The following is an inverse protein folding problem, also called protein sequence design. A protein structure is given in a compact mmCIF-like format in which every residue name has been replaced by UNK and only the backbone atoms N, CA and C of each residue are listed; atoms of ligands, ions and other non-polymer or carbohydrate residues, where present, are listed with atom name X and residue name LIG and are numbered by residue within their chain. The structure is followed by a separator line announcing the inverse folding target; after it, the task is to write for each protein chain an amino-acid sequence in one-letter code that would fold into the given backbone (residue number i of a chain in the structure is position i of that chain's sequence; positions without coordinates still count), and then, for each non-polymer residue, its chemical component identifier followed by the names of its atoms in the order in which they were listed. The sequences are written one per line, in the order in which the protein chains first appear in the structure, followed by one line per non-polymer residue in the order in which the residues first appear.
data_IF_554173841835
#
_entry.id   IF_554173841835
#
_cell.length_a   1.000
_cell.length_b   1.000
_cell.length_c   1.000
_cell.angle_alpha   90.00
_cell.angle_beta   90.00
_cell.angle_gamma   90.00
#
_symmetry.space_group_name_H-M   'P 1'
#
loop_
_entity.id
_entity.type
_entity.pdbx_description
1 polymer ?
#
# COMPACT_ATOMS: atom_id res chain seq x y z
N UNK A 1 3.29 -9.05 0.89
CA UNK A 1 3.84 -9.57 0.16
C UNK A 1 3.27 -9.65 -1.02
N UNK A 2 4.41 -9.47 -1.82
CA UNK A 2 4.48 -9.18 -3.76
C UNK A 2 3.41 -10.18 -4.30
N UNK A 3 3.42 -11.20 -3.63
CA UNK A 3 2.48 -12.63 -4.55
C UNK A 3 1.54 -12.13 -4.63
N UNK A 4 0.90 -11.82 -3.28
CA UNK A 4 -0.46 -11.98 -3.11
C UNK A 4 -1.42 -9.94 -3.16
N UNK A 5 -0.43 -8.85 -3.65
CA UNK A 5 -0.37 -7.67 -3.81
C UNK A 5 -1.92 -7.32 -4.24
N UNK A 6 -3.07 -6.75 -4.25
CA UNK A 6 -4.54 -6.71 -5.03
C UNK A 6 -3.96 -6.22 -6.84
N UNK A 7 -3.59 -5.17 -6.59
CA UNK A 7 -3.61 -4.30 -7.91
C UNK A 7 -1.63 -4.72 -8.03
N UNK A 8 -1.44 -5.23 -9.25
CA UNK A 8 -0.02 -5.04 -10.18
C UNK A 8 0.11 -5.43 -11.81
N UNK A 9 1.05 -4.44 -11.93
CA UNK A 9 1.00 -4.62 -13.44
C UNK A 9 1.46 -5.92 -14.04
N UNK A 10 1.83 -6.77 -13.55
CA UNK A 10 2.41 -8.19 -14.23
C UNK A 10 1.00 -9.22 -13.67
N UNK A 11 1.66 -10.45 -14.83
CA UNK A 11 0.54 -11.41 -14.65
C UNK A 11 1.56 -12.57 -13.80
N UNK A 12 2.48 -12.48 -13.43
CA UNK A 12 3.17 -13.77 -12.71
C UNK A 12 2.44 -14.63 -11.63
N UNK A 13 2.68 -15.98 -11.98
CA UNK A 13 2.19 -16.72 -10.71
C UNK A 13 3.04 -16.76 -9.22
N UNK A 14 4.33 -16.29 -9.37
CA UNK A 14 4.98 -15.98 -8.31
C UNK A 14 5.48 -14.77 -8.51
N UNK A 15 6.77 -14.18 -8.55
CA UNK A 15 7.24 -13.02 -8.32
C UNK A 15 7.97 -12.54 -9.40
N UNK A 16 8.21 -11.30 -9.75
CA UNK A 16 8.59 -11.21 -10.63
C UNK A 16 9.18 -9.21 -10.40
N UNK A 17 10.41 -9.29 -11.36
CA UNK A 17 10.98 -7.45 -11.01
C UNK A 17 9.93 -6.69 -10.86
N UNK A 18 8.72 -6.88 -11.44
CA UNK A 18 7.61 -5.95 -11.60
C UNK A 18 7.02 -5.50 -10.96
N UNK A 19 6.42 -6.55 -10.09
CA UNK A 19 5.48 -6.65 -8.84
C UNK A 19 6.43 -6.40 -7.41
N UNK A 20 7.96 -6.78 -7.32
CA UNK A 20 8.93 -6.65 -6.63
C UNK A 20 9.24 -4.94 -6.77
N UNK A 21 9.41 -4.42 -7.24
CA UNK A 21 9.37 -2.94 -8.15
C UNK A 21 8.42 -2.57 -7.29
N UNK A 22 7.12 -2.39 -7.48
CA UNK A 22 5.77 -1.93 -6.80
C UNK A 22 5.70 -2.12 -5.58
N UNK A 23 5.78 -3.09 -5.42
CA UNK A 23 5.68 -3.55 -3.47
C UNK A 23 6.36 -3.09 -2.71
N UNK A 24 8.09 -2.71 -3.17
CA UNK A 24 8.93 -1.30 -2.81
C UNK A 24 8.09 -0.01 -2.42
N UNK A 25 7.70 0.22 -3.80
CA UNK A 25 6.80 1.68 -3.82
C UNK A 25 5.98 1.90 -2.78
N UNK A 26 5.00 0.87 -2.79
CA UNK A 26 3.88 0.99 -1.73
C UNK A 26 4.75 0.48 -0.33
N UNK A 27 5.95 0.17 -0.38
CA UNK A 27 6.60 -0.12 0.87
C UNK A 27 7.26 1.44 1.23
N UNK A 28 7.75 2.11 0.35
CA UNK A 28 8.07 3.76 0.68
C UNK A 28 7.12 4.13 1.26
N UNK A 29 6.48 4.26 0.22
CA UNK A 29 5.07 5.01 0.43
C UNK A 29 4.52 4.81 1.86
N UNK A 30 4.20 3.37 2.46
CA UNK A 30 4.08 3.38 3.89
C UNK A 30 5.05 3.78 4.83
N UNK A 31 6.44 3.28 4.82
CA UNK A 31 7.26 4.44 5.72
C UNK A 31 7.26 5.67 5.74
N UNK A 32 7.30 6.34 4.66
CA UNK A 32 7.48 7.69 4.48
C UNK A 32 5.86 8.41 5.45
N UNK A 33 4.48 7.57 5.69
CA UNK A 33 3.34 7.85 6.24
C UNK A 33 3.37 7.31 7.81
N UNK A 34 4.46 6.74 7.95
CA UNK A 34 5.11 6.48 9.22
C UNK A 34 5.71 7.19 9.87
N UNK A 35 6.89 7.64 9.25
CA UNK A 35 8.05 8.59 9.67
C UNK A 35 7.22 9.97 9.72
N UNK A 36 6.54 10.51 8.70
CA UNK A 36 6.23 11.52 8.12
C UNK A 36 5.16 12.12 9.28
N UNK A 37 4.21 11.26 9.16
CA UNK A 37 2.76 11.34 10.19
C UNK A 37 2.72 10.95 11.29
N UNK A 38 3.42 9.84 11.62
CA UNK A 38 3.01 9.30 13.26
C UNK A 38 4.46 9.55 13.74
N UNK A 39 5.82 9.89 13.17
CA UNK A 39 6.74 10.50 14.05
C UNK A 39 7.34 8.86 14.36
N UNK A 40 7.22 8.04 13.68
CA UNK A 40 8.18 6.83 13.63
C UNK A 40 9.81 6.88 13.17
N UNK A 41 10.82 6.08 14.53
CA UNK A 41 11.77 6.76 14.01
C UNK A 41 13.14 5.77 13.88
N UNK A 42 12.49 4.56 14.40
CA UNK A 42 13.34 3.19 14.31
C UNK A 42 12.60 2.17 13.36
N UNK A 43 13.12 2.08 12.11
CA UNK A 43 11.77 1.56 11.27
C UNK A 43 13.19 0.42 10.62
N UNK A 44 13.13 -0.33 10.18
CA UNK A 44 13.99 -1.07 9.35
C UNK A 44 13.17 -2.23 8.51
N UNK A 45 13.65 -1.94 7.24
CA UNK A 45 13.05 -2.50 5.98
C UNK A 45 13.91 -3.59 5.55
N UNK A 46 12.88 -5.06 5.61
CA UNK A 46 13.33 -6.23 5.20
C UNK A 46 12.75 -6.85 4.21
N UNK A 47 13.95 -7.58 2.90
CA UNK A 47 13.60 -7.76 1.84
C UNK A 47 13.29 -9.52 2.42
N UNK A 48 12.09 -10.16 2.13
CA UNK A 48 11.62 -11.44 2.71
C UNK A 48 12.38 -12.38 1.27
N UNK A 49 12.41 -11.93 0.61
CA UNK A 49 12.16 -13.43 -0.97
C UNK A 49 11.61 -12.97 -1.74
N UNK A 50 10.34 -12.23 -1.44
CA UNK A 50 9.03 -12.23 -1.91
C UNK A 50 8.44 -11.36 -1.84
N UNK A 51 9.10 -10.41 -0.99
CA UNK A 51 8.10 -8.99 -0.77
C UNK A 51 9.26 -8.83 0.92
N UNK A 52 8.29 -7.52 1.30
CA UNK A 52 9.36 -6.84 1.73
C UNK A 52 8.29 -6.57 3.72
N UNK A 53 9.03 -6.66 4.62
CA UNK A 53 8.64 -6.39 6.17
C UNK A 53 8.55 -4.93 6.41
N UNK A 54 8.06 -3.86 6.81
CA UNK A 54 8.52 -3.19 7.90
C UNK A 54 8.74 -3.56 9.25
N UNK A 55 9.93 -3.47 9.79
CA UNK A 55 9.79 -3.89 10.98
C UNK A 55 9.87 -2.20 12.12
N UNK A 56 9.67 -1.74 13.03
CA UNK A 56 9.27 -0.67 13.99
C UNK A 56 9.53 -1.00 14.85
N UNK A 57 11.18 -0.56 15.67
CA UNK A 57 11.17 -1.05 16.79
C UNK A 57 11.26 0.51 18.00
N UNK A 58 10.57 1.27 17.79
CA UNK A 58 10.09 2.13 18.70
C UNK A 58 9.46 1.77 19.77
N UNK A 59 9.90 2.20 21.26
CA UNK A 59 9.28 1.83 22.21
C UNK A 59 7.90 2.06 22.76
N UNK A 60 7.09 2.52 22.11
CA UNK A 60 5.78 2.58 22.12
C UNK A 60 4.70 1.20 21.07
N UNK A 61 6.00 1.57 20.24
CA UNK A 61 5.16 0.43 19.23
C UNK A 61 5.49 -0.92 19.52
N UNK A 62 6.71 -1.55 19.90
CA UNK A 62 7.25 -2.27 21.06
C UNK A 62 6.33 -2.96 21.83
N UNK A 63 5.77 -1.88 22.95
CA UNK A 63 4.78 -2.03 24.00
C UNK A 63 3.29 -2.46 23.30
N UNK A 64 3.02 -1.67 22.36
CA UNK A 64 1.85 -1.59 21.81
C UNK A 64 0.77 -3.19 21.72
N UNK A 65 -0.50 -2.82 22.23
CA UNK A 65 -1.07 -4.05 21.94
C UNK A 65 -2.11 -3.98 20.54
N UNK A 66 -2.63 -5.20 20.76
CA UNK A 66 -3.12 -5.80 18.78
C UNK A 66 -4.02 -4.57 18.33
N UNK A 67 -4.78 -3.82 19.38
CA UNK A 67 -5.61 -2.82 18.55
C UNK A 67 -4.87 -1.47 18.28
N UNK A 68 -4.03 -1.25 18.98
CA UNK A 68 -2.87 0.36 18.67
C UNK A 68 -2.49 -0.33 17.35
N UNK A 69 -1.98 -1.28 17.22
CA UNK A 69 -1.23 -1.85 15.96
C UNK A 69 -2.31 -2.14 14.91
N UNK A 70 -3.82 -2.19 14.81
CA UNK A 70 -4.28 -2.54 13.81
C UNK A 70 -4.27 -1.32 13.60
N UNK A 71 -4.47 0.21 14.50
CA UNK A 71 -5.00 1.23 13.85
C UNK A 71 -4.03 2.18 13.56
N UNK A 72 -2.93 1.82 13.57
CA UNK A 72 -1.75 2.16 13.14
C UNK A 72 -1.23 1.72 11.36
N UNK A 73 -1.96 0.44 11.60
CA UNK A 73 -1.31 -0.56 9.74
C UNK A 73 -2.94 0.35 9.26
N UNK A 74 -3.67 0.52 9.78
CA UNK A 74 -5.12 0.87 8.73
C UNK A 74 -5.20 2.34 8.46
N UNK A 75 -4.24 3.33 9.07
CA UNK A 75 -3.87 4.74 8.68
C UNK A 75 -3.10 4.65 8.01
N UNK A 76 -1.91 3.70 8.11
CA UNK A 76 -0.52 4.06 7.02
C UNK A 76 -1.43 3.88 5.64
N UNK A 77 -1.92 2.61 5.69
CA UNK A 77 -2.90 1.90 4.58
C UNK A 77 -3.50 3.06 3.73
N UNK A 78 -4.30 3.79 4.78
CA UNK A 78 -5.07 4.51 4.29
C UNK A 78 -6.58 3.41 4.16
N UNK A 79 -6.63 2.43 4.66
CA UNK A 79 -7.58 1.77 4.65
C UNK A 79 -9.12 1.65 5.01
N UNK A 80 -9.51 2.89 5.85
CA UNK A 80 -10.82 3.86 5.92
C UNK A 80 -11.43 4.17 4.80
N UNK A 81 -12.39 4.67 5.08
CA UNK A 81 -12.85 5.77 4.18
C UNK A 81 -12.97 6.95 5.12
N UNK A 82 -12.23 7.87 4.52
CA UNK A 82 -12.23 9.44 5.34
C UNK A 82 -13.67 9.69 5.32
N UNK A 83 -13.95 10.71 6.91
CA UNK A 83 -14.70 11.41 6.95
C UNK A 83 -14.97 12.22 6.41
N UNK A 84 -16.37 12.30 5.11
CA UNK A 84 -16.94 13.07 4.68
C UNK A 84 -17.65 14.42 5.12
N UNK A 85 -18.31 13.74 5.94
CA UNK A 85 -19.47 15.14 6.48
C UNK A 85 -18.72 15.64 7.78
N UNK A 86 -18.74 17.11 7.79
CA UNK A 86 -17.81 17.70 9.30
C UNK A 86 -19.09 18.96 9.49
N UNK A 87 -19.59 18.65 10.96
CA UNK A 87 -20.58 19.33 11.11
C UNK A 87 -19.58 20.91 12.52
N UNK A 88 -20.43 22.19 11.81
CA UNK A 88 -19.17 23.10 13.15
C UNK A 88 -20.44 23.39 13.93
N UNK A 89 -20.76 22.85 14.78
CA UNK A 89 -21.82 23.17 16.19
C UNK A 89 -21.77 24.66 16.45
N UNK A 90 -20.38 25.27 16.43
CA UNK A 90 -20.24 26.49 16.66
C UNK A 90 -20.73 28.17 15.79
N UNK A 91 -20.84 27.57 14.48
CA UNK A 91 -21.32 28.31 13.67
C UNK A 91 -22.57 28.09 12.79
N UNK A 92 -22.98 27.11 12.18
CA UNK A 92 -24.08 27.08 11.57
C UNK A 92 -24.63 24.93 12.01
N UNK A 93 -25.92 24.76 11.96
CA UNK A 93 -26.20 23.08 12.06
C UNK A 93 -26.10 22.55 10.97
N UNK A 94 -25.21 23.74 10.06
CA UNK A 94 -25.08 22.42 8.69
C UNK A 94 -23.79 21.56 8.45
N UNK A 95 -24.51 20.66 7.70
CA UNK A 95 -23.08 19.93 7.61
C UNK A 95 -22.50 20.47 6.05
N UNK A 96 -20.98 20.05 6.45
CA UNK A 96 -20.11 20.49 4.80
C UNK A 96 -19.57 19.17 4.79
N UNK A 97 -20.26 18.76 3.37
CA UNK A 97 -19.34 17.63 2.59
C UNK A 97 -18.00 17.97 1.89
N UNK A 98 -17.24 17.75 2.17
CA UNK A 98 -16.16 17.44 1.81
C UNK A 98 -15.24 16.41 1.17
N UNK A 99 -14.89 16.19 0.04
CA UNK A 99 -14.21 15.25 -0.62
C UNK A 99 -13.24 14.60 0.14
N UNK A 100 -12.44 13.27 -0.20
CA UNK A 100 -11.20 12.91 0.07
C UNK A 100 -10.51 13.39 -0.16
N UNK A 101 -10.63 14.26 -1.47
CA UNK A 101 -9.18 14.66 -2.58
C UNK A 101 -9.21 16.20 -2.10
N UNK A 102 -10.24 17.25 -1.17
CA UNK A 102 -10.20 18.47 -1.20
C UNK A 102 -9.14 18.68 0.16
N UNK A 103 -9.22 17.87 0.87
CA UNK A 103 -7.90 18.39 1.81
C UNK A 103 -6.69 17.91 1.94
N UNK A 104 -5.91 18.42 1.79
CA UNK A 104 -4.43 18.05 0.69
C UNK A 104 -3.75 17.49 2.27
N UNK A 105 -4.09 17.59 3.46
CA UNK A 105 -3.20 17.32 4.35
C UNK A 105 -3.68 16.17 5.45
N UNK A 106 -2.89 15.43 6.48
CA UNK A 106 -2.92 14.00 7.02
C UNK A 106 -3.84 12.75 6.25
N UNK A 107 -4.75 12.66 6.99
CA UNK A 107 -5.07 10.81 6.77
C UNK A 107 -6.32 10.73 5.23
N UNK A 108 -6.78 12.14 4.87
CA UNK A 108 -7.41 12.48 3.83
C UNK A 108 -5.98 12.43 2.47
N UNK A 109 -5.42 13.29 2.78
CA UNK A 109 -4.02 13.16 1.77
C UNK A 109 -3.00 11.43 1.64
N UNK A 110 -3.30 10.61 2.24
CA UNK A 110 -2.75 9.40 2.62
C UNK A 110 -3.94 8.60 1.66
N UNK A 111 -5.11 8.54 2.02
CA UNK A 111 -6.00 7.66 1.51
C UNK A 111 -5.54 8.41 0.06
N UNK A 112 -6.12 9.50 -0.78
CA UNK A 112 -6.21 10.48 -1.91
C UNK A 112 -4.94 9.17 -2.66
N UNK A 113 -3.46 9.33 -1.82
CA UNK A 113 -2.34 9.36 -2.47
C UNK A 113 -2.54 7.72 -2.81
N UNK A 114 -2.78 7.03 -2.16
CA UNK A 114 -3.11 5.69 -2.26
C UNK A 114 -4.30 5.16 -3.26
N UNK A 115 -5.55 5.78 -2.90
CA UNK A 115 -6.31 5.47 -4.21
C UNK A 115 -6.02 5.93 -5.36
N UNK A 116 -5.23 7.21 -5.50
CA UNK A 116 -4.49 7.51 -7.25
C UNK A 116 -3.31 6.70 -7.40
N UNK A 117 -2.81 5.90 -6.49
CA UNK A 117 -1.73 4.97 -6.84
C UNK A 117 -2.03 3.59 -7.57
N UNK A 118 -3.05 3.21 -6.53
CA UNK A 118 -3.90 1.88 -7.12
C UNK A 118 -4.49 2.19 -8.45
N UNK A 119 -5.34 3.50 -8.35
CA UNK A 119 -6.13 3.42 -10.15
C UNK A 119 -4.92 3.57 -11.31
N UNK A 120 -3.62 4.16 -11.05
CA UNK A 120 -2.28 4.17 -12.31
C UNK A 120 -2.04 2.97 -12.34
N UNK A 121 -2.34 1.68 -11.41
CA UNK A 121 -1.62 0.68 -11.94
C UNK A 121 -2.78 -0.53 -11.98
N UNK A 122 -3.84 0.19 -12.57
CA UNK A 122 -5.20 -0.97 -13.08
C UNK A 122 -4.92 -1.59 -13.82
N UNK A 123 -5.05 -2.43 -14.41
CA UNK A 123 -4.74 -3.39 -15.78
C UNK A 123 -6.28 -3.79 -16.48
N UNK A 124 -6.84 -3.81 -15.49
CA UNK A 124 -8.59 -4.10 -15.79
C UNK A 124 -9.31 -5.87 -16.00
N UNK A 125 -8.37 -6.03 -15.51
CA UNK A 125 -8.72 -7.85 -15.16
C UNK A 125 -9.00 -8.32 -13.60
N UNK A 126 -8.47 -7.23 -13.11
CA UNK A 126 -8.41 -7.19 -11.40
C UNK A 126 -9.91 -7.49 -10.79
N UNK A 127 -10.30 -8.55 -9.95
CA UNK A 127 -11.46 -9.34 -9.64
C UNK A 127 -11.64 -8.00 -8.15
N UNK A 128 -11.93 -6.72 -8.24
CA UNK A 128 -12.29 -5.88 -6.65
C UNK A 128 -13.67 -5.94 -6.22
N UNK A 129 -13.72 -6.31 -5.45
CA UNK A 129 -15.37 -6.75 -4.15
C UNK A 129 -15.76 -4.95 -4.35
N UNK A 130 -16.90 -5.29 -4.91
CA UNK A 130 -17.88 -3.53 -5.28
C UNK A 130 -17.54 -3.31 -6.31
N UNK A 131 -16.47 -3.35 -7.17
CA UNK A 131 -16.04 -2.61 -8.56
C UNK A 131 -16.50 -3.81 -9.92
N UNK A 132 -17.69 -3.52 -10.63
CA UNK A 132 -18.23 -4.57 -11.39
C UNK A 132 -17.13 -4.19 -12.82
N UNK A 133 -17.69 -4.78 -13.99
CA UNK A 133 -16.76 -4.81 -15.25
C UNK A 133 -16.79 -3.49 -15.78
N UNK A 134 -18.05 -2.91 -16.04
CA UNK A 134 -17.94 -2.13 -16.75
C UNK A 134 -17.90 -0.81 -15.58
N UNK A 135 -17.33 -0.32 -14.39
CA UNK A 135 -16.92 0.36 -13.74
C UNK A 135 -15.62 0.12 -13.71
N UNK A 136 -15.19 -0.48 -13.84
CA UNK A 136 -13.68 -0.97 -14.38
C UNK A 136 -12.90 -0.44 -15.38
N UNK A 137 -13.94 -0.94 -16.34
CA UNK A 137 -13.62 0.10 -17.94
C UNK A 137 -13.76 1.51 -17.38
N UNK A 138 -14.74 2.28 -17.12
CA UNK A 138 -14.61 3.91 -16.88
C UNK A 138 -13.93 4.08 -16.18
N UNK A 139 -13.46 3.62 -14.93
CA UNK A 139 -11.93 4.32 -14.27
C UNK A 139 -11.00 3.96 -15.01
N UNK A 140 -10.43 2.85 -15.80
CA UNK A 140 -9.54 2.85 -16.54
C UNK A 140 -9.47 4.10 -17.73
N UNK A 141 -10.66 4.72 -18.39
CA UNK A 141 -10.47 5.29 -19.27
C UNK A 141 -10.61 6.70 -18.83
N UNK A 142 -11.01 7.00 -17.96
CA UNK A 142 -10.93 8.09 -16.97
C UNK A 142 -9.81 8.74 -16.16
N UNK A 143 -8.93 7.45 -16.09
CA UNK A 143 -7.98 7.72 -14.76
C UNK A 143 -6.68 8.98 -15.25
N UNK A 144 -6.64 9.08 -16.42
CA UNK A 144 -6.02 9.93 -16.81
C UNK A 144 -5.75 11.64 -16.44
N UNK A 145 -7.14 11.87 -16.02
CA UNK A 145 -7.44 13.04 -14.89
C UNK A 145 -6.78 12.90 -13.73
N UNK A 146 -5.87 11.69 -13.18
CA UNK A 146 -5.47 12.06 -12.10
C UNK A 146 -4.42 12.06 -12.42
N UNK A 147 -3.52 11.82 -13.34
CA UNK A 147 -2.16 12.11 -13.85
C UNK A 147 -1.89 13.92 -13.30
N UNK A 148 -2.73 14.50 -13.44
CA UNK A 148 -3.14 16.35 -13.11
C UNK A 148 -3.59 16.27 -12.10
N UNK A 149 -4.33 15.64 -10.89
CA UNK A 149 -5.06 15.62 -9.90
C UNK A 149 -6.29 16.06 -9.69
N UNK A 150 -7.12 16.09 -11.56
CA UNK A 150 -8.52 16.51 -11.50
C UNK A 150 -9.46 15.42 -10.94
N UNK A 151 -9.07 15.28 -10.17
CA UNK A 151 -10.58 14.17 -9.33
C UNK A 151 -11.88 15.14 -9.42
N UNK A 152 -12.13 16.09 -9.43
CA UNK A 152 -13.54 16.29 -9.96
C UNK A 152 -14.01 16.09 -10.83
N UNK A 153 -13.12 15.85 -12.00
CA UNK A 153 -13.80 15.68 -13.83
C UNK A 153 -13.63 13.77 -13.63
N UNK A 154 -12.72 13.36 -13.06
CA UNK A 154 -12.17 11.85 -12.93
C UNK A 154 -14.04 11.39 -11.73
N UNK A 155 -14.32 11.76 -10.78
CA UNK A 155 -15.59 11.95 -10.14
C UNK A 155 -17.01 11.90 -11.04
N UNK A 156 -16.45 12.82 -11.95
CA UNK A 156 -18.14 13.52 -12.73
C UNK A 156 -17.94 12.50 -13.85
N UNK A 157 -17.17 12.11 -14.37
CA UNK A 157 -16.87 10.52 -15.97
C UNK A 157 -17.78 10.03 -14.79
N UNK A 158 -17.02 9.38 -13.66
CA UNK A 158 -17.65 7.76 -13.32
C UNK A 158 -18.83 7.95 -12.76
N UNK A 159 -19.38 9.17 -12.00
CA UNK A 159 -20.90 9.42 -11.35
C UNK A 159 -20.81 8.97 -10.41
N UNK A 160 -21.42 9.71 -9.23
CA UNK A 160 -21.25 9.89 -7.58
C UNK A 160 -21.70 8.78 -6.94
N UNK A 161 -22.73 7.94 -7.43
CA UNK A 161 -22.96 7.00 -6.85
C UNK A 161 -22.00 5.76 -6.95
N UNK A 162 -21.64 5.70 -7.99
CA UNK A 162 -19.95 4.55 -8.55
C UNK A 162 -18.76 5.30 -7.79
N UNK A 163 -18.91 6.47 -7.66
CA UNK A 163 -17.64 7.02 -6.89
C UNK A 163 -17.51 6.19 -5.91
N UNK A 164 -18.86 6.60 -4.86
CA UNK A 164 -18.60 5.68 -3.98
C UNK A 164 -18.56 4.23 -3.76
N UNK A 165 -18.83 3.88 -4.45
CA UNK A 165 -18.45 2.08 -4.73
C UNK A 165 -17.03 2.22 -4.58
N UNK A 166 -16.62 2.66 -5.67
CA UNK A 166 -14.69 2.85 -5.79
C UNK A 166 -13.63 3.34 -4.49
N UNK A 167 -14.35 4.50 -3.96
CA UNK A 167 -13.68 4.60 -2.99
C UNK A 167 -13.91 3.61 -1.79
N UNK A 168 -15.23 3.15 -1.44
CA UNK A 168 -14.70 2.31 -0.50
C UNK A 168 -14.22 0.80 -0.63
N UNK A 169 -14.03 0.41 -2.01
CA UNK A 169 -13.19 -1.14 -2.61
C UNK A 169 -12.08 -0.69 -2.71
N UNK A 170 -11.40 0.52 -2.88
CA UNK A 170 -9.72 1.47 -2.31
C UNK A 170 -9.82 1.03 -1.37
N UNK A 171 -10.98 1.38 -0.37
CA UNK A 171 -10.12 1.45 1.37
C UNK A 171 -10.12 0.01 1.45
N UNK A 172 -10.96 -0.76 1.22
CA UNK A 172 -10.44 -2.47 1.27
C UNK A 172 -9.38 -2.87 0.41
N UNK A 173 -8.74 -2.59 -0.85
CA UNK A 173 -7.49 -2.57 -1.47
C UNK A 173 -6.73 -2.76 -0.45
N UNK A 174 -6.40 -1.11 -0.11
CA UNK A 174 -5.52 -0.18 0.88
C UNK A 174 -4.81 -1.25 1.61
N UNK A 175 -6.00 -2.39 2.70
CA UNK A 175 -6.29 -3.12 3.90
C UNK A 175 -5.03 -4.35 3.21
N UNK A 176 -5.77 -4.86 1.96
CA UNK A 176 -5.34 -5.98 1.51
C UNK A 176 -3.67 -6.06 0.90
N UNK A 177 -3.19 -4.38 0.50
CA UNK A 177 -2.02 -4.66 0.40
C UNK A 177 -0.90 -5.19 1.38
N UNK A 178 -1.44 -5.19 2.61
CA UNK A 178 -0.80 -5.28 4.20
C UNK A 178 -1.27 -6.63 5.04
N UNK A 179 -0.27 -7.60 5.14
CA UNK A 179 -0.78 -8.42 5.41
C UNK A 179 -1.04 -8.31 7.19
N UNK A 180 -2.51 -7.80 7.49
CA UNK A 180 -2.50 -7.56 8.56
C UNK A 180 -2.93 -8.18 9.83
N UNK A 181 -2.70 -9.93 9.36
CA UNK A 181 -2.82 -10.97 10.50
C UNK A 181 -1.11 -11.00 10.87
N UNK A 182 -0.05 -10.52 10.14
CA UNK A 182 1.87 -10.50 10.27
C UNK A 182 1.17 -9.56 11.69
N UNK A 183 0.56 -8.12 11.71
CA UNK A 183 0.96 -6.69 12.08
C UNK A 183 0.27 -6.95 13.49
N UNK A 184 -0.88 -7.41 13.47
CA UNK A 184 -1.57 -7.51 14.97
C UNK A 184 -1.07 -8.67 15.87
N UNK A 185 -0.44 -9.51 15.27
CA UNK A 185 0.40 -10.36 15.83
C UNK A 185 1.43 -10.51 16.97
N UNK A 186 0.87 -10.69 18.44
CA UNK A 186 2.21 -9.91 19.48
C UNK A 186 3.10 -10.95 19.26
N UNK A 187 2.83 -12.28 19.20
CA UNK A 187 3.91 -13.72 18.73
C UNK A 187 4.31 -14.06 17.27
N UNK A 188 3.94 -13.15 16.62
CA UNK A 188 4.28 -13.57 15.30
C UNK A 188 6.11 -14.01 14.86
N UNK A 189 6.32 -14.85 14.50
CA UNK A 189 7.63 -14.84 14.48
C UNK A 189 7.88 -14.51 12.67
N UNK A 190 8.93 -13.91 12.09
CA UNK A 190 9.01 -13.40 11.23
C UNK A 190 10.68 -13.89 10.82
N UNK A 191 10.86 -14.17 8.43
CA UNK A 191 11.95 -14.56 8.87
C UNK A 191 13.20 -14.07 9.05
N UNK A 192 14.15 -14.74 9.17
CA UNK A 192 15.56 -14.01 9.79
C UNK A 192 16.63 -13.76 8.63
N UNK A 193 16.55 -12.02 9.06
CA UNK A 193 17.66 -11.25 8.10
C UNK A 193 19.00 -12.38 7.98
N UNK A 194 19.28 -12.44 6.84
CA UNK A 194 20.52 -13.35 6.56
C UNK A 194 20.55 -15.07 5.81
N UNK A 195 19.29 -15.32 6.50
CA UNK A 195 18.81 -17.16 6.21
C UNK A 195 18.09 -16.85 4.35
N UNK A 196 17.80 -18.16 3.73
CA UNK A 196 17.58 -17.82 2.32
C UNK A 196 16.28 -18.11 2.25
N UNK A 197 15.63 -17.90 1.22
CA UNK A 197 14.18 -18.02 0.87
C UNK A 197 14.10 -18.95 0.00
N UNK A 198 14.25 -20.47 0.23
CA UNK A 198 14.57 -21.49 -0.83
C UNK A 198 12.90 -21.25 -2.04
N UNK A 199 11.84 -20.91 -1.91
CA UNK A 199 11.22 -21.60 -2.80
C UNK A 199 11.53 -20.33 -3.55
N UNK A 200 12.51 -19.27 -3.76
CA UNK A 200 12.92 -18.17 -4.85
C UNK A 200 14.43 -18.13 -4.61
N UNK A 201 15.08 -18.64 -4.20
CA UNK A 201 16.63 -19.04 -4.23
C UNK A 201 17.01 -17.48 -3.99
N UNK A 202 16.60 -16.89 -3.15
CA UNK A 202 16.73 -15.26 -2.71
C UNK A 202 17.33 -14.86 -0.90
N UNK A 203 18.36 -14.42 -1.23
CA UNK A 203 18.32 -13.97 0.32
C UNK A 203 17.35 -12.91 0.95
N UNK A 204 17.10 -13.24 2.30
CA UNK A 204 16.14 -12.33 2.90
C UNK A 204 17.38 -11.72 3.82
N UNK A 205 17.52 -10.08 3.64
CA UNK A 205 17.93 -8.96 3.66
C UNK A 205 17.46 -7.96 4.68
N UNK A 206 18.45 -7.03 5.60
CA UNK A 206 17.53 -5.84 5.94
C UNK A 206 18.34 -4.78 4.29
N UNK A 207 17.21 -4.17 4.53
CA UNK A 207 17.23 -2.94 3.37
C UNK A 207 17.41 -1.60 3.84
N UNK A 208 18.81 -1.31 3.48
CA UNK A 208 19.28 -0.24 4.34
C UNK A 208 19.52 1.24 3.23
N UNK A 209 19.27 1.09 2.09
CA UNK A 209 19.02 2.46 0.77
C UNK A 209 17.32 1.57 0.30
N UNK A 210 16.81 2.50 0.38
CA UNK A 210 15.40 1.83 0.29
C UNK A 210 15.38 2.40 -1.75
N UNK A 211 15.57 3.39 -1.96
CA UNK A 211 15.68 3.76 -3.05
C UNK A 211 17.02 3.17 -4.23
N UNK A 212 17.99 2.69 -3.96
CA UNK A 212 18.56 2.01 -4.64
C UNK A 212 18.61 0.80 -4.47
N UNK A 213 18.01 -0.07 -3.69
CA UNK A 213 17.72 -1.74 -3.33
C UNK A 213 17.10 -1.70 -4.75
N UNK A 214 18.17 -3.42 -4.98
CA UNK A 214 17.69 -3.95 -6.02
C UNK A 214 17.02 -5.39 -5.48
N UNK A 215 16.74 -6.27 -5.25
CA UNK A 215 17.28 -7.95 -5.38
C UNK A 215 17.60 -8.70 -6.14
N UNK A 216 17.00 -8.11 -7.40
CA UNK A 216 18.17 -9.38 -8.50
C UNK A 216 19.39 -9.00 -8.31
N UNK A 217 20.08 -7.72 -8.06
CA UNK A 217 21.46 -7.39 -7.81
C UNK A 217 21.74 -8.03 -6.84
N UNK A 218 21.60 -7.54 -5.63
CA UNK A 218 22.05 -7.05 -3.73
C UNK A 218 21.71 -8.56 -3.11
N UNK A 219 20.13 -9.02 -3.60
CA UNK A 219 19.70 -10.00 -2.48
C UNK A 219 20.07 -11.54 -3.22
N UNK A 220 20.56 -11.54 -4.37
CA UNK A 220 21.25 -12.90 -5.06
C UNK A 220 22.57 -13.96 -4.38
N UNK A 221 21.92 -15.17 -4.04
CA UNK A 221 23.31 -15.95 -3.16
C UNK A 221 23.70 -16.60 -4.42
N UNK A 222 25.82 -16.02 -3.58
CA UNK A 222 26.69 -16.40 -5.08
C UNK A 222 26.72 -18.12 -5.70
N UNK A 223 25.85 -19.34 -5.07
CA UNK A 223 25.29 -20.20 -5.93
C UNK A 223 24.97 -20.02 -7.03
N UNK A 224 23.93 -19.14 -6.99
CA UNK A 224 23.14 -18.51 -8.11
C UNK A 224 24.24 -18.68 -9.90
N UNK A 225 24.97 -17.45 -9.16
CA UNK A 225 25.93 -17.23 -10.71
C UNK A 225 26.78 -18.17 -10.88
N UNK A 226 27.71 -18.85 -9.90
CA UNK A 226 28.36 -20.34 -10.27
C UNK A 226 27.88 -21.49 -11.37
N UNK A 227 26.62 -21.87 -10.71
CA UNK A 227 25.90 -22.70 -11.43
C UNK A 227 25.31 -22.04 -13.22
N UNK A 228 26.15 -20.70 -13.24
CA UNK A 228 25.84 -20.22 -14.46
C UNK A 228 27.19 -20.01 -15.43
N UNK A 229 28.08 -20.25 -15.05
CA UNK A 229 29.83 -20.67 -15.04
C UNK A 229 30.14 -18.82 -15.59
N UNK A 230 29.27 -17.70 -14.38
CA UNK A 230 29.44 -16.19 -14.48
C UNK A 230 30.46 -16.12 -13.52
#
# INVERSE_FOLDING_TARGET
DAKDIPIRSCQCDGVCEICLGEALEIVNNLIDTLEGDLGLKNIHLIYSGRGYHIRIMDEEMMTAGSELRSEVLKYAAGAEVPKSQFMNAEISNQSFNFEHFTIPVGYQKIFTDRVKFNIQHLVGNEKLDGINPKLMKDIIASRHHLENGNWGLFKKDIGPRRYKNLVEAMARVNLATIDAKVSIDLKRILRLPSSLHSKVSMKCMEVKDRERFDPFDQAVPKFVYERKGV
#
